data_IF_868874677404
#
_entry.id   IF_868874677404
#
_cell.length_a   1.000
_cell.length_b   1.000
_cell.length_c   1.000
_cell.angle_alpha   90.00
_cell.angle_beta   90.00
_cell.angle_gamma   90.00
#
_symmetry.space_group_name_H-M   'P 1'
#
loop_
_entity.id
_entity.type
_entity.pdbx_description
1 polymer ?
#
# COMPACT_ATOMS: atom_id res chain seq x y z
N UNK A 1 42.56 6.09 -0.96
CA UNK A 1 41.46 5.22 -1.68
C UNK A 1 41.28 4.87 -0.35
N UNK A 2 39.49 5.34 -0.33
CA UNK A 2 38.05 4.68 -0.13
C UNK A 2 37.00 5.53 -0.24
N UNK A 3 36.51 5.28 -1.28
CA UNK A 3 35.38 6.39 -2.22
C UNK A 3 34.34 6.64 -1.31
N UNK A 4 33.94 8.04 -1.10
CA UNK A 4 33.27 8.51 -0.86
C UNK A 4 32.20 8.77 -1.88
N UNK A 5 30.99 7.09 -1.95
CA UNK A 5 29.61 7.57 -2.65
C UNK A 5 28.70 7.57 -2.29
N UNK A 6 28.71 8.62 -1.25
CA UNK A 6 27.77 9.71 -0.58
C UNK A 6 26.22 9.30 -1.99
N UNK A 7 25.84 8.28 -2.20
CA UNK A 7 24.66 8.15 -2.70
C UNK A 7 23.83 9.31 -3.52
N UNK A 8 24.02 10.05 -4.90
CA UNK A 8 23.08 10.33 -5.69
C UNK A 8 22.14 9.77 -5.61
N UNK A 9 20.63 9.97 -5.41
CA UNK A 9 19.27 9.38 -5.43
C UNK A 9 19.56 9.33 -7.24
N UNK A 10 19.48 8.06 -7.49
CA UNK A 10 19.25 7.39 -9.32
C UNK A 10 18.08 7.77 -10.13
N UNK A 11 18.12 8.71 -10.44
CA UNK A 11 16.80 9.32 -11.29
C UNK A 11 17.11 8.13 -12.37
N UNK A 12 16.21 6.89 -12.37
CA UNK A 12 15.89 6.32 -13.98
C UNK A 12 15.34 6.55 -14.96
N UNK A 13 14.07 7.18 -14.71
CA UNK A 13 13.43 8.01 -15.90
C UNK A 13 12.73 9.04 -15.31
N UNK A 14 12.31 10.04 -16.53
CA UNK A 14 11.74 11.11 -16.08
C UNK A 14 10.98 12.10 -17.43
N UNK A 15 9.58 11.84 -16.95
CA UNK A 15 8.90 13.21 -18.09
C UNK A 15 8.30 14.51 -17.06
N UNK A 16 7.18 14.72 -17.83
CA UNK A 16 6.59 15.87 -17.12
C UNK A 16 5.77 15.06 -16.19
N UNK A 17 5.13 13.90 -15.70
CA UNK A 17 4.19 13.53 -15.32
C UNK A 17 5.03 12.74 -14.03
N UNK A 18 5.71 11.90 -15.04
CA UNK A 18 6.68 10.67 -14.03
C UNK A 18 7.66 10.94 -13.68
N UNK A 19 8.53 10.52 -12.54
CA UNK A 19 9.73 10.14 -11.95
C UNK A 19 10.04 9.31 -11.57
N UNK A 20 10.63 8.39 -11.92
CA UNK A 20 11.46 6.84 -11.40
C UNK A 20 12.09 7.11 -10.70
N UNK A 21 12.90 6.52 -9.45
CA UNK A 21 13.64 6.33 -9.08
C UNK A 21 14.19 4.97 -8.52
N UNK A 22 15.50 5.12 -8.67
CA UNK A 22 16.12 3.15 -8.66
C UNK A 22 16.93 3.28 -6.97
N UNK A 23 16.73 2.44 -6.38
CA UNK A 23 17.29 2.64 -5.09
C UNK A 23 16.08 1.72 -3.74
N UNK A 24 16.83 1.75 -2.13
CA UNK A 24 16.32 1.28 -1.46
C UNK A 24 14.64 1.95 -0.78
N UNK A 25 13.67 1.80 -0.84
CA UNK A 25 12.64 2.56 -0.65
C UNK A 25 12.40 4.03 0.47
N UNK A 26 13.19 3.08 1.69
CA UNK A 26 13.18 3.94 2.83
C UNK A 26 14.17 5.41 2.24
N UNK A 27 15.51 4.81 1.71
CA UNK A 27 16.54 5.83 1.44
C UNK A 27 15.62 6.67 0.57
N UNK A 28 15.19 6.35 -0.74
CA UNK A 28 14.72 7.16 -1.40
C UNK A 28 13.53 8.37 -0.66
N UNK A 29 12.51 7.35 -0.01
CA UNK A 29 11.66 8.11 1.05
C UNK A 29 12.32 9.15 1.63
N UNK A 30 13.66 8.81 2.36
CA UNK A 30 14.29 9.86 3.40
C UNK A 30 14.31 11.41 2.22
N UNK A 31 15.05 11.04 1.16
CA UNK A 31 15.41 11.84 0.19
C UNK A 31 14.79 12.79 -0.59
N UNK A 32 12.77 12.51 -0.56
CA UNK A 32 12.31 12.80 -0.69
C UNK A 32 11.33 13.83 0.28
N UNK A 33 11.83 13.20 1.45
CA UNK A 33 11.56 14.02 2.37
C UNK A 33 11.76 15.16 3.26
N UNK A 34 14.01 15.27 2.72
CA UNK A 34 14.53 16.49 2.78
C UNK A 34 13.97 16.89 1.56
N UNK A 35 13.38 16.70 0.57
CA UNK A 35 12.90 17.99 -0.35
C UNK A 35 11.67 18.65 0.07
N UNK A 36 11.24 18.17 1.22
CA UNK A 36 9.67 18.76 1.29
C UNK A 36 8.67 18.24 0.53
N UNK A 37 8.50 17.45 -0.26
CA UNK A 37 7.40 16.60 -1.61
C UNK A 37 6.22 16.26 -0.22
N UNK A 38 5.38 16.64 -0.68
CA UNK A 38 4.33 15.58 -0.22
C UNK A 38 3.36 15.01 -1.24
N UNK A 39 2.28 14.07 -0.77
CA UNK A 39 1.60 13.21 -1.81
C UNK A 39 0.52 13.29 -1.50
N UNK A 40 -1.02 13.21 -2.00
CA UNK A 40 -2.10 13.31 -2.11
C UNK A 40 -2.48 12.10 -1.73
N UNK A 41 -1.75 10.79 -2.58
CA UNK A 41 -1.79 9.44 -2.14
C UNK A 41 -0.45 9.32 -2.53
N UNK A 42 -0.43 7.85 -1.33
CA UNK A 42 0.92 6.97 -1.47
C UNK A 42 -0.21 5.45 -1.39
N UNK A 43 0.25 5.02 -2.46
CA UNK A 43 -0.25 3.67 -3.01
C UNK A 43 0.63 2.40 -3.52
N UNK A 44 0.96 1.43 -2.56
CA UNK A 44 1.95 0.59 -2.64
C UNK A 44 1.77 -1.06 -2.32
N UNK A 45 2.51 -1.39 -2.51
CA UNK A 45 1.95 -3.44 -2.71
C UNK A 45 3.76 -3.77 -2.16
N UNK A 46 3.84 -3.31 -0.56
CA UNK A 46 5.31 -3.68 0.18
C UNK A 46 5.44 -5.41 -0.10
N UNK A 47 6.68 -5.33 0.44
CA UNK A 47 7.36 -6.69 0.49
C UNK A 47 6.19 -7.02 1.88
N UNK A 48 5.79 -8.94 1.35
CA UNK A 48 4.78 -9.49 2.15
C UNK A 48 5.83 -10.33 3.26
N UNK A 49 7.14 -10.53 3.10
CA UNK A 49 7.94 -12.12 3.68
C UNK A 49 6.82 -13.28 3.05
N UNK A 50 6.89 -13.36 2.22
CA UNK A 50 6.00 -14.74 1.35
C UNK A 50 6.62 -15.14 0.68
N UNK A 51 7.75 -15.22 0.27
CA UNK A 51 8.34 -15.69 -0.93
C UNK A 51 9.88 -16.12 -0.19
N UNK A 52 10.92 -17.17 -0.89
CA UNK A 52 12.23 -17.09 -0.36
C UNK A 52 12.83 -15.79 -0.94
N UNK A 53 12.52 -15.13 -1.84
CA UNK A 53 13.16 -13.66 -2.16
C UNK A 53 14.32 -12.96 -1.22
N UNK A 54 15.59 -12.96 -1.52
CA UNK A 54 15.22 -11.64 -0.16
C UNK A 54 15.53 -10.21 -0.27
N UNK A 55 14.93 -9.89 -1.14
CA UNK A 55 14.04 -8.77 -1.42
C UNK A 55 12.42 -8.81 -0.39
N UNK A 56 11.88 -10.01 -0.60
CA UNK A 56 10.23 -9.91 0.25
C UNK A 56 10.86 -10.13 1.96
N UNK A 57 11.63 -9.14 1.91
CA UNK A 57 11.44 -9.23 3.60
C UNK A 57 10.72 -7.80 4.18
N UNK A 58 9.84 -8.18 5.12
CA UNK A 58 9.03 -7.36 5.44
C UNK A 58 9.74 -5.89 5.79
N UNK A 59 9.39 -5.20 5.42
CA UNK A 59 9.71 -3.79 6.00
C UNK A 59 9.22 -3.45 7.38
N UNK A 60 10.08 -3.21 8.59
CA UNK A 60 10.03 -2.88 9.81
C UNK A 60 9.01 -1.56 10.14
N UNK A 61 7.44 -2.10 10.61
CA UNK A 61 6.38 -1.43 10.33
C UNK A 61 6.72 0.24 10.48
N UNK A 62 7.19 0.12 11.87
CA UNK A 62 7.44 1.75 12.58
C UNK A 62 8.13 2.39 11.37
N UNK A 63 9.58 2.39 10.73
CA UNK A 63 10.34 3.14 9.72
C UNK A 63 9.63 2.79 8.49
N UNK A 64 8.35 2.22 8.45
CA UNK A 64 7.60 2.06 7.28
C UNK A 64 6.70 3.69 7.72
N UNK A 65 5.72 2.99 8.71
CA UNK A 65 4.85 4.59 8.88
C UNK A 65 5.46 6.09 9.22
N UNK A 66 7.15 5.87 9.58
CA UNK A 66 7.78 7.06 10.28
C UNK A 66 7.61 8.00 8.66
N UNK A 67 7.98 7.52 7.58
CA UNK A 67 8.24 7.74 6.54
C UNK A 67 6.90 8.20 5.68
N UNK A 68 5.93 7.50 5.79
CA UNK A 68 4.79 7.15 5.05
C UNK A 68 4.03 8.58 5.40
N UNK A 69 3.75 8.68 6.53
CA UNK A 69 3.16 9.52 7.76
C UNK A 69 4.23 11.16 7.13
N UNK A 70 5.54 10.96 6.84
CA UNK A 70 5.93 12.56 7.05
C UNK A 70 5.60 12.95 5.70
N UNK A 71 5.16 12.31 4.65
CA UNK A 71 5.11 11.92 2.69
C UNK A 71 3.42 12.31 2.77
N UNK A 72 3.11 12.01 3.20
CA UNK A 72 1.54 12.12 3.23
C UNK A 72 1.08 13.51 3.30
N UNK A 73 0.33 14.13 2.84
CA UNK A 73 -0.69 15.56 3.44
C UNK A 73 -1.58 14.86 3.89
N UNK A 74 -2.14 16.08 4.93
CA UNK A 74 -3.50 15.71 6.07
C UNK A 74 -4.48 15.01 5.58
N UNK A 75 -4.93 15.36 4.39
CA UNK A 75 -6.10 15.24 3.59
C UNK A 75 -5.75 13.64 2.48
N UNK A 76 -4.26 13.40 2.92
CA UNK A 76 -4.38 12.07 1.65
C UNK A 76 -4.72 10.95 2.02
N UNK A 77 -4.16 10.20 1.30
CA UNK A 77 -4.62 8.95 1.47
C UNK A 77 -3.69 7.70 1.10
N UNK A 78 -3.07 6.73 1.96
CA UNK A 78 -2.27 5.92 2.14
C UNK A 78 -3.20 4.39 1.53
N UNK A 79 -2.88 3.98 0.73
CA UNK A 79 -3.40 2.75 0.34
C UNK A 79 -2.53 1.65 0.21
N UNK A 80 -2.66 0.86 0.76
CA UNK A 80 -1.39 -0.49 1.11
C UNK A 80 -2.21 -1.84 0.09
N UNK A 81 -1.36 -2.42 -0.75
CA UNK A 81 -1.97 -3.93 -0.81
C UNK A 81 -1.32 -4.84 0.39
N UNK A 82 -2.28 -5.99 0.52
CA UNK A 82 -1.77 -6.97 1.64
C UNK A 82 -2.32 -8.60 0.97
N UNK A 83 -1.84 -9.34 1.60
CA UNK A 83 -2.68 -11.05 1.77
C UNK A 83 -2.39 -11.46 3.46
N UNK A 84 -3.09 -12.18 4.21
CA UNK A 84 -3.23 -12.64 5.49
C UNK A 84 -1.79 -13.95 5.63
N UNK A 85 -1.07 -13.48 6.44
CA UNK A 85 -1.24 -12.69 7.93
C UNK A 85 -0.85 -11.52 7.49
N UNK A 86 0.32 -10.85 6.91
CA UNK A 86 0.51 -9.32 6.49
C UNK A 86 -0.27 -8.65 6.90
N UNK A 87 -1.47 -8.74 5.69
CA UNK A 87 -2.74 -7.58 6.60
C UNK A 87 -3.25 -7.44 7.72
N UNK A 88 -3.01 -8.39 8.51
CA UNK A 88 -3.84 -8.63 10.07
C UNK A 88 -2.73 -7.59 10.49
N UNK A 89 -1.56 -7.72 10.38
CA UNK A 89 -0.60 -7.41 11.02
C UNK A 89 -0.17 -5.72 10.64
N UNK A 90 -0.68 -5.61 9.25
CA UNK A 90 -0.70 -4.28 8.77
C UNK A 90 -1.46 -3.02 9.09
N UNK A 91 -2.68 -3.84 9.27
CA UNK A 91 -3.55 -3.02 10.13
C UNK A 91 -3.62 -2.82 11.54
N UNK A 92 -3.12 -3.49 12.45
CA UNK A 92 -2.65 -3.23 13.75
C UNK A 92 -1.40 -2.51 14.07
N UNK A 93 -0.59 -2.42 12.99
CA UNK A 93 0.31 -1.57 13.44
C UNK A 93 0.24 -0.10 13.60
N UNK A 94 -1.17 -0.05 12.72
CA UNK A 94 -1.77 1.31 12.56
C UNK A 94 -3.03 1.40 12.53
N UNK A 95 -3.61 1.20 13.60
CA UNK A 95 -4.97 0.65 13.72
C UNK A 95 -5.53 1.88 14.46
N UNK A 96 -5.52 3.37 14.36
CA UNK A 96 -5.50 4.63 14.60
C UNK A 96 -5.81 5.39 13.36
N UNK A 97 -5.47 4.88 12.25
CA UNK A 97 -5.45 5.63 11.33
C UNK A 97 -6.04 4.77 10.11
N UNK A 98 -6.17 3.53 10.25
CA UNK A 98 -6.94 2.35 9.55
C UNK A 98 -8.39 2.69 9.76
N UNK A 99 -9.44 2.68 8.11
CA UNK A 99 -10.34 3.13 7.96
C UNK A 99 -10.93 1.72 7.44
N UNK A 100 -10.61 1.15 6.39
CA UNK A 100 -11.34 0.01 5.72
C UNK A 100 -10.42 -0.92 4.79
N UNK A 101 -11.34 -1.83 4.52
CA UNK A 101 -10.33 -2.87 3.52
C UNK A 101 -11.00 -2.73 2.28
N UNK A 102 -10.78 -2.68 1.06
CA UNK A 102 -11.45 -3.30 -0.55
C UNK A 102 -10.98 -4.67 -0.29
N UNK A 103 -12.04 -5.39 -1.32
CA UNK A 103 -11.77 -6.76 -1.40
C UNK A 103 -11.76 -6.77 -2.84
N UNK A 104 -10.41 -6.76 -3.33
CA UNK A 104 -10.34 -7.17 -4.50
C UNK A 104 -10.37 -8.62 -5.01
N UNK A 105 -11.46 -9.16 -5.95
CA UNK A 105 -11.86 -10.23 -6.63
C UNK A 105 -10.67 -10.17 -7.99
N UNK A 106 -10.17 -11.21 -8.08
CA UNK A 106 -9.68 -10.90 -8.88
C UNK A 106 -9.82 -12.32 -10.36
N UNK A 107 -9.89 -12.01 -11.31
CA UNK A 107 -10.44 -13.32 -12.22
C UNK A 107 -9.64 -14.60 -12.02
N UNK A 108 -8.97 -13.98 -12.22
CA UNK A 108 -7.72 -15.29 -12.20
C UNK A 108 -6.64 -15.12 -10.40
N UNK A 109 -6.92 -16.18 -9.97
CA UNK A 109 -6.32 -15.95 -8.34
C UNK A 109 -4.73 -16.58 -8.67
N UNK A 110 -4.21 -16.02 -7.60
CA UNK A 110 -2.89 -16.63 -7.06
C UNK A 110 -2.34 -17.92 -6.45
N UNK A 111 -1.45 -18.45 -6.17
CA UNK A 111 -1.09 -19.52 -5.23
C UNK A 111 -1.54 -20.91 -5.59
N UNK A 112 -2.07 -21.32 -7.21
CA UNK A 112 -2.35 -22.46 -7.80
C UNK A 112 -1.46 -23.10 -7.10
N UNK A 113 0.16 -22.95 -7.01
CA UNK A 113 0.63 -24.49 -5.74
C UNK A 113 0.31 -24.91 -4.61
N UNK A 114 -0.53 -23.95 -4.17
CA UNK A 114 -1.07 -24.47 -2.55
C UNK A 114 -2.53 -25.34 -2.59
N UNK A 115 -3.32 -24.91 -3.66
CA UNK A 115 -4.47 -25.44 -4.17
C UNK A 115 -5.06 -27.21 -3.47
N UNK A 116 -3.81 -27.54 -3.07
CA UNK A 116 -4.35 -29.04 -2.65
C UNK A 116 -4.39 -29.21 -0.82
N UNK A 117 -3.97 -28.00 -0.21
CA UNK A 117 -3.86 -27.48 1.08
C UNK A 117 -5.11 -25.93 1.82
N UNK A 118 -5.68 -25.79 0.44
CA UNK A 118 -6.40 -24.63 0.71
C UNK A 118 -7.30 -24.01 -0.45
N UNK A 119 -8.33 -23.19 -0.32
CA UNK A 119 -9.14 -23.21 -1.37
C UNK A 119 -7.89 -21.96 -2.04
N UNK A 120 -9.11 -22.14 -3.59
CA UNK A 120 -8.32 -20.97 -4.96
C UNK A 120 -7.98 -19.47 -4.33
N UNK A 121 -7.26 -18.84 -3.88
CA UNK A 121 -6.25 -17.66 -3.61
C UNK A 121 -7.31 -16.14 -4.62
N UNK A 122 -8.33 -15.96 -4.44
CA UNK A 122 -9.22 -15.49 -5.54
C UNK A 122 -9.05 -13.90 -5.27
N UNK A 123 -8.97 -13.58 -3.98
CA UNK A 123 -8.94 -11.98 -3.64
C UNK A 123 -7.72 -11.90 -2.89
N UNK A 124 -7.65 -10.48 -3.34
CA UNK A 124 -6.35 -9.71 -2.52
C UNK A 124 -7.18 -8.44 -1.98
N UNK A 125 -6.14 -8.26 -0.41
CA UNK A 125 -7.10 -7.33 0.55
C UNK A 125 -6.21 -5.99 0.26
N UNK A 126 -6.90 -4.67 0.38
CA UNK A 126 -6.29 -3.33 -0.13
C UNK A 126 -7.06 -2.88 1.68
N UNK A 127 -5.59 -2.17 1.68
CA UNK A 127 -6.18 -1.57 3.27
C UNK A 127 -6.00 0.24 3.08
N UNK A 128 -6.81 1.03 3.53
CA UNK A 128 -6.89 2.03 3.03
C UNK A 128 -6.76 2.65 4.72
N UNK A 129 -5.86 3.46 4.86
CA UNK A 129 -5.38 4.55 5.83
C UNK A 129 -5.64 5.98 5.25
N UNK A 130 -6.11 6.62 6.47
CA UNK A 130 -6.16 8.26 6.25
C UNK A 130 -6.70 8.88 7.83
N UNK A 131 -6.09 9.77 8.11
CA UNK A 131 -6.41 10.98 9.52
C UNK A 131 -7.72 11.70 9.15
N UNK A 132 -8.11 12.27 8.35
CA UNK A 132 -9.43 13.22 7.68
C UNK A 132 -10.47 12.24 7.53
N UNK A 133 -11.60 12.97 7.21
CA UNK A 133 -13.02 12.64 7.30
C UNK A 133 -13.42 12.33 5.95
N UNK A 134 -13.67 10.99 5.10
CA UNK A 134 -14.15 10.94 4.12
C UNK A 134 -15.18 11.73 3.88
N UNK A 135 -15.05 12.25 1.98
CA UNK A 135 -15.84 13.03 1.48
C UNK A 135 -16.32 12.48 0.23
N UNK A 136 -17.38 11.66 0.69
CA UNK A 136 -17.96 10.96 -1.12
C UNK A 136 -18.18 11.65 -2.06
N UNK A 137 -17.87 11.03 -2.87
CA UNK A 137 -18.54 11.37 -4.56
C UNK A 137 -19.74 11.07 -4.76
N UNK A 138 -20.88 11.91 -4.46
CA UNK A 138 -22.76 10.92 -4.21
C UNK A 138 -22.76 10.77 -6.19
N UNK A 139 -23.40 9.66 -5.90
CA UNK A 139 -24.12 9.18 -7.36
C UNK A 139 -25.42 9.00 -6.57
N UNK A 140 -26.40 9.79 -7.67
CA UNK A 140 -28.14 9.16 -7.48
C UNK A 140 -28.06 7.73 -7.03
N UNK A 141 -28.93 7.55 -6.20
CA UNK A 141 -28.90 6.25 -5.63
C UNK A 141 -30.09 5.49 -6.56
N UNK A 142 -29.69 4.26 -7.06
CA UNK A 142 -30.93 3.68 -7.39
C UNK A 142 -32.08 3.02 -6.92
N UNK A 143 -33.07 3.42 -7.79
CA UNK A 143 -34.64 3.05 -7.10
C UNK A 143 -34.74 1.86 -6.45
N UNK A 144 -34.87 1.64 -5.03
CA UNK A 144 -34.71 0.79 -4.13
C UNK A 144 -36.03 -0.26 -4.41
N UNK A 145 -35.61 -1.44 -4.97
CA UNK A 145 -36.77 -2.19 -5.44
C UNK A 145 -37.10 -2.61 -3.51
N UNK A 146 -38.08 -2.58 -3.02
CA UNK A 146 -38.39 -2.70 -2.17
C UNK A 146 -38.68 -4.97 -1.54
N UNK A 147 -37.98 -5.03 -1.04
CA UNK A 147 -37.83 -6.81 0.06
C UNK A 147 -37.23 -7.64 -0.66
N UNK A 148 -35.77 -7.82 0.16
CA UNK A 148 -35.32 -9.09 0.18
C UNK A 148 -36.16 -10.16 0.85
N UNK A 149 -37.09 -10.96 0.03
CA UNK A 149 -37.14 -12.26 0.84
C UNK A 149 -36.17 -13.27 1.20
N UNK A 150 -36.77 -13.65 2.44
CA UNK A 150 -35.82 -14.30 3.29
C UNK A 150 -36.29 -15.89 2.88
N UNK A 151 -35.62 -16.33 1.58
CA UNK A 151 -36.18 -18.16 2.01
C UNK A 151 -35.72 -18.77 3.47
#
# INVERSE_FOLDING_TARGET
MKGDILHKLKLYYKDEYIRLFQGDCLEVMDKIIEKGIKFDAIITDPPYGTTACKWDTIIPFNKMWERLNRLIKEEGAIVLFGSEPFSSALRMSNIKNYKYDWVWDKKKGGNIMNLKYQPYKVHEIISVFNKHKYYPIMEEQKERKSKTEYH
#
